data_IF_220256564866
#
_entry.id   IF_220256564866
#
_cell.length_a   1.000
_cell.length_b   1.000
_cell.length_c   1.000
_cell.angle_alpha   90.00
_cell.angle_beta   90.00
_cell.angle_gamma   90.00
#
_symmetry.space_group_name_H-M   'P 1'
#
loop_
_entity.id
_entity.type
_entity.pdbx_description
1 polymer ?
#
# COMPACT_ATOMS: atom_id res chain seq x y z
N UNK A 1 35.14 -10.99 20.77
CA UNK A 1 34.64 -9.94 20.52
C UNK A 1 34.31 -9.38 22.01
N UNK A 2 35.08 -8.13 22.26
CA UNK A 2 34.81 -7.26 23.07
C UNK A 2 33.97 -7.05 23.86
N UNK A 3 33.33 -6.19 25.05
CA UNK A 3 32.10 -6.10 25.47
C UNK A 3 31.91 -4.81 24.39
N UNK A 4 32.59 -3.82 24.61
CA UNK A 4 32.52 -2.27 23.88
C UNK A 4 31.85 -2.74 22.54
N UNK A 5 32.26 -3.90 21.62
CA UNK A 5 32.38 -4.03 20.52
C UNK A 5 30.80 -4.60 20.35
N UNK A 6 30.59 -5.75 21.61
CA UNK A 6 28.76 -5.71 21.55
C UNK A 6 27.99 -4.74 21.47
N UNK A 7 28.03 -3.58 22.88
CA UNK A 7 27.59 -2.51 22.66
C UNK A 7 27.23 -1.95 21.95
N UNK A 8 28.47 -1.42 20.93
CA UNK A 8 28.77 -0.68 19.81
C UNK A 8 27.12 -1.21 18.83
N UNK A 9 27.49 -2.64 18.59
CA UNK A 9 26.83 -3.10 17.37
C UNK A 9 24.82 -3.04 18.02
N UNK A 10 24.69 -3.14 18.86
CA UNK A 10 23.52 -3.05 19.24
C UNK A 10 22.72 -1.92 19.59
N UNK A 11 23.95 -0.94 19.51
CA UNK A 11 23.32 0.44 19.58
C UNK A 11 23.04 1.30 18.06
N UNK A 12 23.54 0.24 17.17
CA UNK A 12 23.63 0.20 15.58
C UNK A 12 22.35 -0.39 15.18
N UNK A 13 22.16 -1.38 15.45
CA UNK A 13 21.01 -2.04 15.61
C UNK A 13 19.81 -1.58 16.22
N UNK A 14 19.19 -0.85 17.20
CA UNK A 14 18.62 -0.21 17.87
C UNK A 14 18.32 1.05 16.67
N UNK A 15 19.48 1.98 16.32
CA UNK A 15 18.95 2.87 15.53
C UNK A 15 18.85 2.71 13.92
N UNK A 16 18.87 1.76 13.76
CA UNK A 16 18.40 0.64 12.27
C UNK A 16 17.31 0.28 12.46
N UNK A 17 16.28 -0.64 14.12
CA UNK A 17 15.21 -0.40 13.97
C UNK A 17 14.40 0.58 13.87
N UNK A 18 14.97 1.34 14.24
CA UNK A 18 14.12 2.43 14.89
C UNK A 18 13.61 3.42 13.49
N UNK A 19 14.57 3.72 13.22
CA UNK A 19 14.86 4.23 11.43
C UNK A 19 13.99 3.92 10.26
N UNK A 20 13.53 2.35 10.46
CA UNK A 20 12.73 1.59 9.66
C UNK A 20 11.64 1.69 10.30
N UNK A 21 10.88 1.58 11.64
CA UNK A 21 9.89 2.50 12.36
C UNK A 21 9.17 3.31 12.20
N UNK A 22 10.14 4.67 11.86
CA UNK A 22 9.41 5.71 11.50
C UNK A 22 9.72 6.64 10.07
N UNK A 23 10.37 5.32 9.24
CA UNK A 23 10.18 5.39 7.73
C UNK A 23 9.24 4.20 7.04
N UNK A 24 8.17 3.40 7.74
CA UNK A 24 7.77 2.36 7.43
C UNK A 24 6.67 3.55 7.43
N UNK A 25 5.70 3.62 5.84
CA UNK A 25 4.35 4.73 5.40
C UNK A 25 3.64 3.56 6.10
N UNK A 26 2.44 5.15 6.26
CA UNK A 26 1.20 4.96 6.83
C UNK A 26 -0.02 4.58 6.25
N UNK A 27 -1.57 4.06 6.46
CA UNK A 27 -2.79 3.54 5.68
C UNK A 27 -3.01 5.28 4.86
N UNK A 28 -2.78 6.36 5.40
CA UNK A 28 -2.86 7.91 4.57
C UNK A 28 -1.43 7.97 3.89
N UNK A 29 -0.45 7.86 3.69
CA UNK A 29 0.42 8.40 3.31
C UNK A 29 0.04 6.98 1.48
N UNK A 30 -0.28 5.39 2.37
CA UNK A 30 -0.48 5.06 1.00
C UNK A 30 -1.88 5.31 0.37
N UNK A 31 -2.48 6.01 1.00
CA UNK A 31 -4.24 6.33 0.21
C UNK A 31 -3.74 7.71 -0.56
N UNK A 32 -2.52 8.49 -0.04
CA UNK A 32 -2.92 9.36 -0.77
C UNK A 32 -1.85 9.34 -2.21
N UNK A 33 -0.61 8.30 -2.09
CA UNK A 33 0.10 7.74 -2.78
C UNK A 33 -0.81 7.33 -4.39
N UNK A 34 -1.73 6.10 -3.52
CA UNK A 34 -3.04 5.81 -4.13
C UNK A 34 -3.57 6.75 -5.39
N UNK A 35 -4.24 7.50 -4.76
CA UNK A 35 -4.67 8.58 -5.14
C UNK A 35 -3.92 9.15 -6.38
N UNK A 36 -3.07 9.56 -6.24
CA UNK A 36 -2.07 10.12 -7.48
C UNK A 36 -1.58 9.57 -8.75
N UNK A 37 -1.19 7.97 -8.25
CA UNK A 37 -1.26 7.08 -9.23
C UNK A 37 -2.76 7.02 -10.26
N UNK A 38 -3.64 7.03 -9.58
CA UNK A 38 -4.96 6.94 -10.11
C UNK A 38 -4.90 8.76 -11.18
N UNK A 39 -5.03 9.07 -10.29
CA UNK A 39 -4.69 10.81 -10.90
C UNK A 39 -3.79 11.14 -12.28
N UNK A 40 -2.77 10.43 -12.25
CA UNK A 40 -1.68 10.20 -13.36
C UNK A 40 -1.67 9.36 -14.53
N UNK A 41 -2.52 8.34 -13.56
CA UNK A 41 -3.10 7.38 -14.71
C UNK A 41 -4.42 8.03 -15.69
N UNK A 42 -5.17 9.02 -15.37
CA UNK A 42 -6.75 9.47 -16.12
C UNK A 42 -5.91 10.34 -17.21
N UNK A 43 -6.24 10.59 -17.76
CA UNK A 43 -6.18 11.17 -19.38
C UNK A 43 -6.93 12.72 -19.33
N UNK A 44 -8.08 12.29 -18.68
CA UNK A 44 -9.42 13.60 -18.43
C UNK A 44 -9.46 13.95 -17.17
N UNK A 45 -9.32 15.63 -17.44
CA UNK A 45 -9.58 16.45 -16.03
C UNK A 45 -10.38 16.59 -15.29
N UNK A 46 -11.32 16.22 -16.15
CA UNK A 46 -12.50 15.71 -15.11
C UNK A 46 -12.42 14.15 -14.14
N UNK A 47 -12.30 13.53 -14.54
CA UNK A 47 -11.89 11.89 -13.50
C UNK A 47 -10.57 12.33 -12.83
N UNK A 48 -9.80 13.02 -13.32
CA UNK A 48 -8.93 13.74 -12.07
C UNK A 48 -9.43 14.03 -11.02
N UNK A 49 -10.29 15.66 -10.99
CA UNK A 49 -11.59 15.85 -10.42
C UNK A 49 -11.94 15.30 -9.22
N UNK A 50 -12.47 13.97 -9.94
CA UNK A 50 -13.50 13.40 -9.19
C UNK A 50 -12.44 12.70 -8.49
N UNK A 51 -11.85 12.12 -8.92
CA UNK A 51 -10.96 10.72 -8.00
C UNK A 51 -9.89 11.86 -6.47
N UNK A 52 -9.72 13.18 -7.25
CA UNK A 52 -9.25 14.04 -6.33
C UNK A 52 -10.54 14.22 -5.16
N UNK A 53 -11.28 14.95 -5.28
CA UNK A 53 -12.55 14.88 -4.35
C UNK A 53 -12.99 14.09 -3.64
N UNK A 54 -12.79 12.27 -4.40
CA UNK A 54 -13.37 11.20 -3.76
C UNK A 54 -12.86 9.87 -3.13
N UNK A 55 -11.99 9.78 -3.81
CA UNK A 55 -10.50 8.98 -4.10
C UNK A 55 -10.15 8.63 -2.57
N UNK A 56 -9.42 9.85 -1.69
CA UNK A 56 -9.26 9.71 -0.19
C UNK A 56 -10.19 8.37 0.61
N UNK A 57 -11.58 8.94 -0.03
CA UNK A 57 -12.48 8.40 1.26
C UNK A 57 -12.45 6.63 0.61
N UNK A 58 -12.67 6.49 -0.68
CA UNK A 58 -13.12 4.87 -1.37
C UNK A 58 -11.81 4.33 -0.70
N UNK A 59 -10.75 4.82 -1.43
CA UNK A 59 -9.52 3.67 -1.33
C UNK A 59 -9.29 3.58 -0.26
N UNK A 60 -9.64 4.59 0.98
CA UNK A 60 -9.51 4.24 2.48
C UNK A 60 -10.32 3.26 3.10
N UNK A 61 -11.53 3.44 2.89
CA UNK A 61 -13.00 2.54 2.99
C UNK A 61 -12.50 0.93 2.70
N UNK A 62 -11.90 0.98 1.04
CA UNK A 62 -11.81 -0.44 0.62
C UNK A 62 -10.01 -0.86 0.77
N UNK A 63 -9.64 -0.08 1.73
CA UNK A 63 -8.01 -0.62 1.75
C UNK A 63 -8.28 -1.26 3.26
N UNK A 64 -7.38 -2.29 3.45
CA UNK A 64 -6.90 -3.16 4.35
C UNK A 64 -5.91 -3.35 4.75
N UNK A 65 -4.76 -2.38 6.20
CA UNK A 65 -3.59 -2.51 6.08
C UNK A 65 -3.07 -3.32 6.94
N UNK A 66 -1.51 -3.98 6.89
CA UNK A 66 -1.02 -4.54 7.99
C UNK A 66 0.09 -4.32 8.26
N UNK A 67 0.64 -3.88 9.46
CA UNK A 67 1.89 -3.02 9.61
C UNK A 67 2.53 -4.42 10.26
N UNK A 68 4.07 -4.47 9.90
CA UNK A 68 4.86 -5.65 9.99
C UNK A 68 6.24 -4.67 10.76
N UNK A 69 5.97 -3.70 11.27
CA UNK A 69 7.01 -2.72 11.91
C UNK A 69 7.53 -2.33 11.06
N UNK A 70 9.13 -2.99 9.53
CA UNK A 70 9.60 -2.56 8.70
C UNK A 70 9.25 -2.35 7.48
N UNK A 71 8.02 -3.03 7.27
CA UNK A 71 7.21 -2.32 6.25
C UNK A 71 5.60 -2.52 6.66
N UNK A 72 4.49 -2.33 5.83
CA UNK A 72 3.32 -2.51 5.96
C UNK A 72 2.98 -3.38 4.53
N UNK A 73 2.32 -4.58 4.33
CA UNK A 73 1.07 -4.51 3.31
C UNK A 73 -0.18 -3.89 3.32
N UNK A 74 -0.61 -3.36 2.31
CA UNK A 74 -1.80 -2.84 1.89
C UNK A 74 -2.98 -3.49 1.28
N UNK A 75 -3.65 -4.01 1.25
CA UNK A 75 -4.82 -4.52 0.87
C UNK A 75 -6.11 -3.74 0.26
N UNK A 76 -5.68 -3.72 -1.56
CA UNK A 76 -7.59 -2.62 -1.61
C UNK A 76 -8.09 -3.77 -2.42
N UNK A 77 -9.45 -3.49 -2.21
CA UNK A 77 -10.74 -4.00 -2.67
C UNK A 77 -11.45 -3.22 -3.28
N UNK A 78 -11.54 -3.23 -4.83
CA UNK A 78 -12.16 -2.54 -5.49
C UNK A 78 -13.56 -3.67 -5.98
N UNK A 79 -14.55 -2.98 -6.88
CA UNK A 79 -15.56 -4.22 -7.22
C UNK A 79 -14.80 -4.52 -8.40
N UNK A 80 -13.86 -4.37 -9.54
CA UNK A 80 -12.68 -5.26 -10.21
C UNK A 80 -11.97 -5.66 -9.69
N UNK A 81 -11.35 -5.54 -8.87
CA UNK A 81 -9.77 -5.23 -8.47
C UNK A 81 -9.55 -5.46 -7.17
N UNK A 82 -8.52 -6.23 -7.23
CA UNK A 82 -7.81 -6.17 -6.16
C UNK A 82 -6.47 -5.98 -6.32
N UNK A 83 -5.79 -4.99 -5.31
CA UNK A 83 -4.36 -4.64 -5.45
C UNK A 83 -3.81 -4.94 -4.23
N UNK A 84 -2.47 -5.25 -3.96
CA UNK A 84 -1.86 -5.50 -3.00
C UNK A 84 -0.45 -4.63 -3.15
N UNK A 85 -0.06 -3.82 -2.30
CA UNK A 85 1.36 -3.11 -2.30
C UNK A 85 1.63 -3.08 -0.86
N UNK A 86 3.28 -3.41 -0.83
CA UNK A 86 4.25 -2.99 -0.03
C UNK A 86 4.55 -1.84 0.26
N UNK A 87 4.30 -1.32 1.24
CA UNK A 87 5.09 -0.29 1.85
C UNK A 87 6.72 -0.69 2.41
N UNK A 88 7.42 0.57 2.06
CA UNK A 88 8.55 0.22 2.93
C UNK A 88 9.42 1.39 2.47
N UNK A 89 9.74 2.08 3.79
CA UNK A 89 10.88 2.79 3.82
C UNK A 89 10.26 4.05 3.06
N UNK A 90 9.42 4.32 3.31
CA UNK A 90 8.29 5.68 2.60
C UNK A 90 8.29 5.29 0.82
N UNK A 91 8.59 4.23 0.49
CA UNK A 91 8.58 3.81 -0.67
C UNK A 91 7.09 2.36 -0.81
N UNK A 92 6.61 2.93 -2.01
CA UNK A 92 5.34 2.11 -2.34
C UNK A 92 5.57 0.81 -3.71
N UNK A 93 5.45 -0.24 -3.42
CA UNK A 93 5.18 -1.23 -4.22
C UNK A 93 4.80 -1.92 -4.55
N UNK A 94 3.73 -1.71 -5.83
CA UNK A 94 2.73 -3.05 -6.22
C UNK A 94 3.09 -4.49 -6.58
N UNK A 95 2.97 -5.56 -5.56
CA UNK A 95 3.18 -6.73 -5.71
C UNK A 95 2.12 -7.39 -6.59
N UNK A 96 0.90 -7.24 -6.74
CA UNK A 96 -0.10 -7.80 -7.19
C UNK A 96 -1.48 -6.85 -7.61
N UNK A 97 -1.76 -7.32 -9.09
CA UNK A 97 -2.79 -6.53 -9.73
C UNK A 97 -3.91 -7.26 -10.02
N UNK A 98 -4.42 -8.01 -9.39
CA UNK A 98 -5.67 -9.23 -9.55
C UNK A 98 -6.56 -8.60 -10.21
N UNK A 99 -7.54 -8.58 -11.56
CA UNK A 99 -8.79 -8.42 -12.23
C UNK A 99 -9.53 -9.08 -12.00
N UNK A 100 -11.08 -9.41 -11.10
CA UNK A 100 -11.78 -9.71 -10.43
C UNK A 100 -12.55 -10.07 -11.74
N UNK A 101 -12.35 -11.41 -12.83
CA UNK A 101 -13.48 -11.48 -13.34
C UNK A 101 -14.84 -12.16 -13.18
N UNK A 102 -15.73 -11.65 -12.92
CA UNK A 102 -16.81 -12.02 -12.83
C UNK A 102 -17.78 -13.34 -13.49
N UNK A 103 -16.52 -14.45 -13.55
CA UNK A 103 -17.21 -15.43 -13.86
C UNK A 103 -18.88 -16.38 -13.81
N UNK A 104 -19.25 -15.11 -14.84
CA UNK A 104 -20.85 -15.53 -15.39
C UNK A 104 -20.81 -16.91 -15.32
N UNK A 105 -21.64 -18.00 -14.44
CA UNK A 105 -21.71 -19.14 -14.33
C UNK A 105 -23.15 -19.58 -15.28
N UNK A 106 -22.54 -19.36 -16.83
CA UNK A 106 -23.30 -20.18 -17.45
C UNK A 106 -24.25 -21.41 -17.20
N UNK A 107 -25.31 -21.31 -16.30
CA UNK A 107 -25.98 -22.31 -15.79
C UNK A 107 -26.51 -22.79 -17.50
N UNK A 108 -25.78 -23.88 -17.40
CA UNK A 108 -26.49 -24.45 -18.90
C UNK A 108 -27.64 -24.97 -19.23
N UNK A 109 -28.16 -24.21 -20.48
CA UNK A 109 -29.25 -24.91 -20.87
C UNK A 109 -29.09 -26.28 -20.94
N UNK A 110 -29.65 -26.98 -20.46
CA UNK A 110 -29.93 -28.57 -20.96
C UNK A 110 -31.33 -28.68 -20.75
#
# INVERSE_FOLDING_TARGET
MSKNKKIFIVSILSILILSCVFTNPSKNEYVNWSKEQMQSQSSNILEKGLVGFLGDKIISNTTTTKNYIIFSIYKTEMENEKLTTLGILKNFIPINKEKVENKVINKGAN
#
